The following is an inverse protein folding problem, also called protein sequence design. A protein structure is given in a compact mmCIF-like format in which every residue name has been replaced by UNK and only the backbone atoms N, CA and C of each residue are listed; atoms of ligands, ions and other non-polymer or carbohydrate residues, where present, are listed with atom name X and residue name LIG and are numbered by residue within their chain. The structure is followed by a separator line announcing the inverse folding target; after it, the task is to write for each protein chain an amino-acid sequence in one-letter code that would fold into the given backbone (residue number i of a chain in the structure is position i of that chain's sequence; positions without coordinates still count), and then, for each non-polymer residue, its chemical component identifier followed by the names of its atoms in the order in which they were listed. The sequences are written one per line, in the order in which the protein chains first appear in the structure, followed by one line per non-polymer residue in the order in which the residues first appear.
data_IF_410118500098
#
_entry.id   IF_410118500098
#
_cell.length_a   1.000
_cell.length_b   1.000
_cell.length_c   1.000
_cell.angle_alpha   90.00
_cell.angle_beta   90.00
_cell.angle_gamma   90.00
#
_symmetry.space_group_name_H-M   'P 1'
#
loop_
_entity.id
_entity.type
_entity.pdbx_description
1 polymer ?
#
# COMPACT_ATOMS: atom_id res chain seq x y z
N UNK A 1 12.03 -6.54 -34.02
CA UNK A 1 12.16 -6.62 -32.41
C UNK A 1 12.29 -7.86 -32.41
N UNK A 2 13.22 -8.41 -31.37
CA UNK A 2 13.78 -9.44 -31.53
C UNK A 2 13.11 -10.48 -30.40
N UNK A 3 13.06 -11.72 -30.57
CA UNK A 3 11.74 -12.43 -29.58
C UNK A 3 12.49 -13.10 -28.28
N UNK A 4 11.55 -12.18 -27.32
CA UNK A 4 12.11 -12.13 -26.21
C UNK A 4 12.50 -14.17 -25.83
N UNK A 5 12.96 -14.84 -24.56
CA UNK A 5 13.33 -15.57 -24.29
C UNK A 5 12.23 -16.77 -24.07
N UNK A 6 10.78 -15.75 -23.37
CA UNK A 6 9.56 -16.44 -23.36
C UNK A 6 9.22 -16.65 -24.51
N UNK A 7 9.62 -16.13 -25.51
CA UNK A 7 8.62 -16.24 -26.83
C UNK A 7 9.09 -17.30 -27.73
N UNK A 8 10.56 -17.84 -27.22
CA UNK A 8 11.43 -18.81 -28.05
C UNK A 8 11.17 -20.12 -27.16
N UNK A 9 10.70 -19.89 -25.84
CA UNK A 9 10.65 -21.34 -25.02
C UNK A 9 8.95 -21.69 -25.49
N UNK A 10 8.17 -20.67 -25.27
CA UNK A 10 6.80 -21.13 -25.91
C UNK A 10 6.69 -21.78 -27.69
N UNK A 11 7.10 -20.69 -28.30
CA UNK A 11 7.31 -21.69 -29.69
C UNK A 11 8.35 -22.96 -29.42
N UNK A 12 8.97 -23.78 -28.61
CA UNK A 12 9.34 -24.77 -28.81
C UNK A 12 8.70 -25.84 -27.84
N UNK A 13 7.76 -25.50 -27.14
CA UNK A 13 6.81 -25.66 -26.27
C UNK A 13 5.35 -26.49 -27.27
N UNK A 14 4.92 -24.89 -28.13
CA UNK A 14 4.04 -25.73 -29.02
C UNK A 14 4.29 -26.53 -29.97
N UNK A 15 5.73 -26.38 -30.61
CA UNK A 15 6.22 -27.23 -31.61
C UNK A 15 6.31 -29.03 -31.26
N UNK A 16 6.44 -28.81 -29.88
CA UNK A 16 6.69 -30.59 -29.04
C UNK A 16 5.19 -31.01 -29.56
N UNK A 17 4.68 -30.32 -28.62
CA UNK A 17 3.29 -31.01 -28.42
C UNK A 17 2.28 -31.10 -30.10
N UNK A 18 2.71 -30.28 -30.61
CA UNK A 18 2.43 -30.35 -32.42
C UNK A 18 2.80 -31.55 -32.79
N UNK A 19 4.05 -32.18 -32.57
CA UNK A 19 4.40 -33.52 -32.99
C UNK A 19 4.31 -34.54 -31.90
N UNK A 20 3.64 -34.12 -30.86
CA UNK A 20 3.21 -35.75 -29.93
C UNK A 20 2.67 -36.46 -30.81
N UNK A 21 2.73 -37.63 -30.51
CA UNK A 21 1.54 -38.63 -31.24
C UNK A 21 -0.20 -38.02 -30.70
N UNK A 22 -1.00 -38.76 -31.54
CA UNK A 22 -2.03 -38.42 -31.53
C UNK A 22 -2.56 -39.83 -30.50
N UNK A 23 -2.08 -39.78 -29.21
CA UNK A 23 -3.25 -40.51 -28.18
C UNK A 23 -4.44 -40.46 -27.92
N UNK A 24 -4.76 -41.76 -27.62
CA UNK A 24 -6.46 -41.35 -27.57
C UNK A 24 -6.52 -40.23 -26.16
N UNK A 25 -7.53 -39.21 -26.92
CA UNK A 25 -8.24 -38.18 -25.63
C UNK A 25 -8.64 -38.61 -24.80
N UNK A 26 -7.19 -38.84 -23.78
CA UNK A 26 -7.46 -39.57 -22.37
C UNK A 26 -8.19 -38.46 -21.57
N UNK A 27 -9.43 -38.66 -21.02
CA UNK A 27 -9.58 -37.82 -20.25
C UNK A 27 -9.23 -37.00 -18.85
N UNK A 28 -8.56 -36.01 -19.16
CA UNK A 28 -7.79 -35.17 -17.77
C UNK A 28 -8.35 -36.04 -16.48
N UNK A 29 -7.29 -36.66 -15.53
CA UNK A 29 -8.17 -37.13 -14.74
C UNK A 29 -9.01 -36.20 -13.70
N UNK A 30 -10.09 -36.67 -12.95
CA UNK A 30 -10.92 -35.45 -12.24
C UNK A 30 -9.86 -34.83 -11.65
N UNK A 31 -10.51 -33.45 -11.13
CA UNK A 31 -9.79 -32.51 -10.82
C UNK A 31 -8.26 -32.35 -10.88
N UNK A 32 -7.73 -32.16 -12.28
CA UNK A 32 -6.87 -32.26 -13.30
C UNK A 32 -6.40 -30.65 -12.94
N UNK A 33 -8.03 -29.95 -13.77
CA UNK A 33 -7.73 -28.23 -13.70
C UNK A 33 -7.77 -27.81 -11.76
N UNK A 34 -7.56 -28.05 -11.17
CA UNK A 34 -7.82 -28.00 -9.89
C UNK A 34 -6.29 -27.88 -9.44
N UNK A 35 -5.81 -29.02 -9.83
CA UNK A 35 -4.12 -29.22 -9.28
C UNK A 35 -3.73 -27.97 -9.91
N UNK A 36 -3.36 -28.02 -11.66
CA UNK A 36 -3.09 -26.91 -12.57
C UNK A 36 -3.39 -25.66 -11.38
N UNK A 37 -4.15 -25.22 -11.37
CA UNK A 37 -4.85 -24.04 -11.41
C UNK A 37 -4.23 -23.91 -9.07
N UNK A 38 -4.18 -25.03 -8.52
CA UNK A 38 -3.00 -24.43 -7.24
C UNK A 38 -1.99 -24.22 -7.33
N UNK A 39 -1.19 -25.02 -8.21
CA UNK A 39 0.07 -25.16 -8.35
C UNK A 39 0.82 -23.52 -9.07
N UNK A 40 -0.60 -23.26 -10.11
CA UNK A 40 -0.05 -21.86 -10.04
C UNK A 40 -0.16 -20.59 -9.68
N UNK A 41 -1.10 -20.73 -8.24
CA UNK A 41 -0.97 -19.64 -7.55
C UNK A 41 -0.38 -20.33 -6.18
N UNK A 42 -0.01 -21.59 -6.02
CA UNK A 42 1.26 -21.71 -5.09
C UNK A 42 2.46 -20.74 -5.91
N UNK A 43 2.41 -20.97 -6.58
CA UNK A 43 3.81 -20.38 -7.42
C UNK A 43 4.17 -18.69 -7.44
N UNK A 44 3.03 -18.06 -7.09
CA UNK A 44 2.83 -16.91 -7.85
C UNK A 44 3.29 -15.80 -5.69
N UNK A 45 3.84 -16.67 -4.97
CA UNK A 45 4.23 -16.40 -3.71
C UNK A 45 5.38 -15.62 -3.30
N UNK A 46 6.66 -15.22 -4.28
CA UNK A 46 7.43 -14.75 -3.88
C UNK A 46 7.14 -12.89 -3.49
N UNK A 47 6.23 -12.57 -4.45
CA UNK A 47 6.16 -11.00 -4.37
C UNK A 47 5.52 -10.11 -3.53
N UNK A 48 4.48 -10.72 -3.02
CA UNK A 48 3.28 -10.68 -2.08
C UNK A 48 3.71 -10.01 -0.92
N UNK A 49 4.22 -11.25 -0.50
CA UNK A 49 5.22 -11.40 0.95
C UNK A 49 6.11 -9.55 0.85
N UNK A 50 6.93 -9.51 0.47
CA UNK A 50 8.11 -8.55 0.65
C UNK A 50 7.01 -6.91 0.89
N UNK A 51 5.54 -6.78 -0.54
CA UNK A 51 4.76 -5.69 -0.15
C UNK A 51 4.06 -5.24 0.98
N UNK A 52 3.76 -6.31 1.70
CA UNK A 52 2.93 -6.78 2.77
C UNK A 52 4.00 -6.77 3.96
N UNK A 53 4.89 -6.92 4.73
CA UNK A 53 6.17 -6.70 4.89
C UNK A 53 6.72 -5.21 5.31
N UNK A 54 6.72 -4.62 3.75
CA UNK A 54 6.77 -2.97 3.62
C UNK A 54 5.96 -2.23 3.96
N UNK A 55 4.53 -2.46 4.06
CA UNK A 55 3.52 -1.82 4.23
C UNK A 55 3.20 -1.94 5.13
N UNK A 56 3.65 -2.86 6.20
CA UNK A 56 3.36 -2.87 8.25
C UNK A 56 4.27 -2.05 8.69
N UNK A 57 5.46 -1.69 7.82
CA UNK A 57 6.52 -1.23 8.37
C UNK A 57 6.09 0.25 8.07
N UNK A 58 5.47 0.40 6.92
CA UNK A 58 5.54 2.35 6.35
C UNK A 58 4.15 2.39 7.60
N UNK A 59 3.27 1.89 7.72
CA UNK A 59 2.18 1.87 8.50
C UNK A 59 2.89 2.31 9.97
N UNK A 60 3.41 1.57 10.54
CA UNK A 60 4.57 1.84 11.86
C UNK A 60 5.38 2.95 11.83
N UNK A 61 6.02 3.49 10.98
CA UNK A 61 6.39 4.92 11.11
C UNK A 61 5.56 5.74 10.49
N UNK A 62 4.81 5.72 9.98
CA UNK A 62 3.35 6.71 9.86
C UNK A 62 2.97 6.87 10.99
N UNK A 63 2.33 5.74 11.72
CA UNK A 63 2.14 6.04 12.92
C UNK A 63 3.06 6.62 14.27
N UNK A 64 4.26 6.43 14.08
CA UNK A 64 5.35 6.88 14.82
C UNK A 64 5.13 8.28 15.05
N UNK A 65 5.22 8.47 13.63
CA UNK A 65 5.49 9.82 12.85
C UNK A 65 4.21 10.92 13.75
N UNK A 66 3.23 10.22 13.43
CA UNK A 66 1.77 10.87 13.58
C UNK A 66 1.81 11.39 15.22
N UNK A 67 2.18 10.25 15.80
CA UNK A 67 2.43 10.50 17.37
C UNK A 67 3.46 11.67 17.58
N UNK A 68 4.61 11.59 17.12
CA UNK A 68 5.60 12.51 17.89
C UNK A 68 5.18 14.38 17.12
N UNK A 69 4.39 14.20 15.75
CA UNK A 69 3.60 15.68 15.69
C UNK A 69 2.90 15.92 16.53
N UNK A 70 2.11 15.36 17.35
CA UNK A 70 1.11 14.93 18.55
C UNK A 70 1.96 15.93 19.55
N UNK A 71 3.16 14.97 20.29
CA UNK A 71 3.49 15.38 21.22
C UNK A 71 4.45 16.54 20.85
N UNK A 72 5.03 16.91 19.64
CA UNK A 72 5.65 17.66 19.76
C UNK A 72 4.76 19.59 19.47
N UNK A 73 3.35 19.17 18.70
CA UNK A 73 2.56 20.29 19.04
C UNK A 73 1.51 20.57 20.33
N UNK A 74 1.84 19.47 21.24
CA UNK A 74 1.26 19.63 22.25
C UNK A 74 1.16 20.73 23.46
N UNK A 75 2.34 21.17 23.71
CA UNK A 75 2.30 22.69 23.92
C UNK A 75 1.76 23.52 23.68
N UNK A 76 1.24 24.00 22.11
CA UNK A 76 0.54 24.49 21.00
C UNK A 76 -0.97 24.24 21.29
N UNK A 77 -1.44 23.05 21.42
CA UNK A 77 -2.51 22.77 21.81
C UNK A 77 -3.28 22.83 23.58
N UNK A 78 -2.10 22.79 24.29
CA UNK A 78 -2.67 23.07 25.60
C UNK A 78 -2.49 24.38 25.94
N UNK A 79 -2.20 25.22 25.16
CA UNK A 79 -1.77 26.45 25.65
C UNK A 79 -2.83 27.20 25.75
N UNK A 80 -4.04 27.30 25.38
CA UNK A 80 -5.23 27.98 24.99
C UNK A 80 -6.47 27.28 25.73
N UNK A 81 -7.05 27.40 27.19
CA UNK A 81 -8.08 28.64 26.79
C UNK A 81 -7.81 29.71 27.48
N UNK A 82 -6.66 30.02 28.78
CA UNK A 82 -6.59 31.03 29.40
C UNK A 82 -6.04 32.30 28.94
N UNK A 83 -5.16 32.11 27.77
CA UNK A 83 -4.88 33.58 26.73
C UNK A 83 -6.09 34.25 26.09
N UNK A 84 -7.00 33.20 25.48
CA UNK A 84 -8.06 34.12 25.21
C UNK A 84 -9.17 34.64 26.01
N UNK A 85 -9.25 34.42 27.19
CA UNK A 85 -10.12 34.92 28.24
C UNK A 85 -9.30 36.36 28.68
N UNK A 86 -8.16 36.45 28.86
CA UNK A 86 -7.17 37.36 29.04
C UNK A 86 -7.58 38.59 28.06
N UNK A 87 -6.96 38.05 26.82
CA UNK A 87 -7.60 38.57 25.54
C UNK A 87 -9.09 39.65 25.49
N UNK A 88 -9.76 38.38 25.53
CA UNK A 88 -11.54 38.56 25.86
C UNK A 88 -12.00 40.17 26.32
N UNK A 89 -10.98 40.06 28.38
CA UNK A 89 -11.73 40.69 29.36
C UNK A 89 -10.56 42.27 28.91
N UNK A 90 -9.77 42.44 28.23
CA UNK A 90 -8.97 43.47 27.89
C UNK A 90 -9.68 43.99 26.58
N UNK A 91 -10.87 44.61 26.71
CA UNK A 91 -11.53 45.23 25.21
C UNK A 91 -10.46 45.68 24.36
N UNK A 92 -10.44 45.54 22.88
CA UNK A 92 -8.66 46.00 22.50
C UNK A 92 -9.76 47.06 21.10
N UNK A 93 -11.12 47.42 21.43
CA UNK A 93 -11.69 48.63 20.71
C UNK A 93 -12.01 49.91 21.97
N UNK A 94 -11.80 49.18 23.17
CA UNK A 94 -11.73 50.69 23.83
C UNK A 94 -10.64 51.22 24.58
N UNK A 95 -9.17 50.72 23.97
CA UNK A 95 -7.79 50.65 24.10
C UNK A 95 -7.72 51.75 22.69
N UNK A 96 -7.69 51.37 21.88
CA UNK A 96 -7.91 52.02 20.94
C UNK A 96 -8.40 53.45 20.22
N UNK A 97 -9.59 53.25 20.92
CA UNK A 97 -10.49 54.86 21.06
C UNK A 97 -9.73 55.97 22.19
N UNK A 98 -9.27 55.32 23.17
CA UNK A 98 -8.68 56.19 23.96
C UNK A 98 -7.36 57.01 24.02
N UNK A 99 -6.44 55.88 23.11
CA UNK A 99 -5.11 56.18 22.38
C UNK A 99 -5.35 57.22 21.19
N UNK A 100 -6.30 57.65 20.70
CA UNK A 100 -6.71 58.61 19.17
C UNK A 100 -6.97 59.74 19.01
N UNK A 101 -6.27 60.63 20.75
CA UNK A 101 -6.88 61.65 20.48
C UNK A 101 -5.20 62.44 20.21
#
# INVERSE_FOLDING_TARGET
MKPTDHDQSWARLTAGARRAPRGAAAAAPFGFSTRVASLAFAAERPMRSLLERFSLRAVGVASLLAVASVVVNYPVLTAHPADDELIALEDPVATLLEGGE
#
